data_IF_482573028288
#
_entry.id   IF_482573028288
#
_cell.length_a   1.000
_cell.length_b   1.000
_cell.length_c   1.000
_cell.angle_alpha   90.00
_cell.angle_beta   90.00
_cell.angle_gamma   90.00
#
_symmetry.space_group_name_H-M   'P 1'
#
loop_
_entity.id
_entity.type
_entity.pdbx_description
1 polymer ?
#
# COMPACT_ATOMS: atom_id res chain seq x y z
N UNK A 1 15.35 -25.46 -7.60
CA UNK A 1 16.24 -24.69 -7.69
C UNK A 1 17.21 -24.33 -6.90
N UNK A 2 18.10 -25.03 -6.72
CA UNK A 2 19.54 -24.91 -5.32
C UNK A 2 20.30 -23.62 -5.91
N UNK A 3 20.33 -22.53 -4.67
CA UNK A 3 21.05 -21.55 -5.19
C UNK A 3 22.17 -21.49 -4.43
N UNK A 4 23.44 -21.81 -5.47
CA UNK A 4 24.85 -22.30 -5.02
C UNK A 4 25.35 -21.37 -3.95
N UNK A 5 24.84 -20.18 -3.89
CA UNK A 5 25.74 -19.79 -3.25
C UNK A 5 25.01 -18.36 -2.46
N UNK A 6 25.24 -18.14 -1.09
CA UNK A 6 24.45 -16.68 -0.89
C UNK A 6 25.53 -15.27 -1.30
N UNK A 7 26.23 -15.30 -1.29
CA UNK A 7 27.33 -14.30 -1.95
C UNK A 7 26.60 -13.64 -3.41
N UNK A 8 26.66 -14.64 -4.24
CA UNK A 8 26.09 -14.46 -5.62
C UNK A 8 24.76 -13.81 -5.79
N UNK A 9 23.68 -14.05 -5.13
CA UNK A 9 22.24 -13.72 -4.88
C UNK A 9 22.46 -12.03 -4.02
N UNK A 10 23.02 -11.73 -3.61
CA UNK A 10 23.36 -10.28 -3.20
C UNK A 10 23.87 -9.42 -4.09
N UNK A 11 25.32 -9.93 -4.66
CA UNK A 11 25.45 -9.17 -6.00
C UNK A 11 24.46 -9.10 -7.64
N UNK A 12 23.57 -9.98 -7.27
CA UNK A 12 22.49 -10.25 -8.30
C UNK A 12 22.25 -8.95 -8.51
N UNK A 13 21.16 -9.08 -6.84
CA UNK A 13 20.47 -7.82 -6.86
C UNK A 13 21.07 -6.51 -6.92
N UNK A 14 22.22 -6.21 -6.54
CA UNK A 14 23.56 -5.07 -6.27
C UNK A 14 23.27 -4.60 -7.77
N UNK A 15 23.60 -5.35 -8.38
CA UNK A 15 24.04 -5.49 -10.08
C UNK A 15 22.54 -5.10 -11.04
N UNK A 16 21.70 -5.11 -10.28
CA UNK A 16 20.18 -5.15 -10.97
C UNK A 16 20.15 -3.67 -10.59
N UNK A 17 20.04 -3.52 -9.21
CA UNK A 17 19.31 -2.40 -8.77
C UNK A 17 20.26 -0.57 -9.72
N UNK A 18 21.75 -1.11 -9.64
CA UNK A 18 22.48 -0.33 -10.82
C UNK A 18 21.85 0.14 -11.79
N UNK A 19 21.73 -1.33 -12.75
CA UNK A 19 21.25 -0.72 -14.19
C UNK A 19 20.14 -0.25 -13.45
N UNK A 20 19.22 -0.41 -12.89
CA UNK A 20 17.97 0.37 -13.12
C UNK A 20 17.82 2.01 -12.34
N UNK A 21 18.87 1.98 -11.69
CA UNK A 21 19.32 3.39 -11.17
C UNK A 21 19.97 4.24 -12.33
N UNK A 22 20.85 3.96 -13.51
CA UNK A 22 20.96 4.12 -14.73
C UNK A 22 19.92 4.36 -16.01
N UNK A 23 19.26 2.96 -15.99
CA UNK A 23 17.83 3.46 -17.03
C UNK A 23 16.91 4.14 -16.06
N UNK A 24 16.51 4.66 -15.21
CA UNK A 24 15.64 5.50 -14.86
C UNK A 24 15.97 6.90 -14.38
N UNK A 25 16.96 7.08 -14.50
CA UNK A 25 17.91 8.31 -13.98
C UNK A 25 17.54 8.31 -12.11
N UNK A 26 17.05 7.58 -11.67
CA UNK A 26 16.59 7.56 -10.15
C UNK A 26 17.55 6.91 -9.53
N UNK A 27 18.45 7.69 -8.58
CA UNK A 27 19.00 7.04 -7.82
C UNK A 27 18.77 6.70 -6.41
N UNK A 28 17.60 6.53 -6.11
CA UNK A 28 16.90 5.80 -5.03
C UNK A 28 16.48 4.57 -5.09
N UNK A 29 16.98 3.77 -5.93
CA UNK A 29 17.22 2.59 -6.94
C UNK A 29 18.26 2.10 -6.01
N UNK A 30 19.27 2.46 -5.70
CA UNK A 30 20.22 2.37 -4.96
C UNK A 30 20.25 1.88 -3.42
N UNK A 31 19.16 2.08 -2.71
CA UNK A 31 18.75 2.34 -1.35
C UNK A 31 18.20 0.92 -1.10
N UNK A 32 17.61 0.02 -2.50
CA UNK A 32 17.30 -1.23 -2.07
C UNK A 32 17.93 -2.36 -1.76
N UNK A 33 17.88 -3.15 -1.03
CA UNK A 33 18.43 -4.46 -0.29
C UNK A 33 17.64 -5.26 0.21
N UNK A 34 17.93 -6.64 0.22
CA UNK A 34 16.94 -7.87 1.39
C UNK A 34 16.00 -7.17 1.91
N UNK A 35 16.75 -6.56 3.22
CA UNK A 35 15.93 -5.83 4.13
C UNK A 35 14.81 -5.17 3.72
N UNK A 36 15.02 -4.06 2.62
CA UNK A 36 13.83 -2.87 1.74
C UNK A 36 12.58 -3.93 1.75
N UNK A 37 12.96 -5.33 0.26
CA UNK A 37 12.21 -6.24 -0.14
C UNK A 37 11.47 -6.83 0.97
N UNK A 38 11.87 -7.13 2.39
CA UNK A 38 11.40 -7.64 3.27
C UNK A 38 10.36 -7.08 4.39
N UNK A 39 11.14 -5.50 4.56
CA UNK A 39 9.99 -4.47 4.94
C UNK A 39 8.48 -4.35 4.10
N UNK A 40 8.90 -4.00 2.55
CA UNK A 40 7.87 -4.18 2.40
C UNK A 40 6.75 -5.22 2.00
N UNK A 41 7.38 -6.75 2.13
CA UNK A 41 6.87 -7.71 2.44
C UNK A 41 5.80 -7.48 3.29
N UNK A 42 6.47 -7.39 4.66
CA UNK A 42 5.37 -7.30 6.59
C UNK A 42 4.49 -6.19 6.03
N UNK A 43 4.77 -4.53 5.45
CA UNK A 43 3.93 -3.89 5.47
C UNK A 43 2.93 -4.56 4.37
N UNK A 44 2.96 -5.00 3.23
CA UNK A 44 1.76 -5.64 2.47
C UNK A 44 1.07 -6.49 2.81
N UNK A 45 1.62 -7.46 3.81
CA UNK A 45 1.17 -8.54 4.67
C UNK A 45 0.40 -7.63 5.65
N UNK A 46 0.39 -7.34 6.57
CA UNK A 46 -0.38 -6.50 7.59
C UNK A 46 -1.30 -5.11 6.64
N UNK A 47 -1.18 -4.82 5.05
CA UNK A 47 -2.30 -3.90 4.56
C UNK A 47 -3.46 -4.90 4.17
N UNK A 48 -2.72 -6.29 3.86
CA UNK A 48 -4.27 -7.16 3.69
C UNK A 48 -4.75 -7.96 4.60
N UNK A 49 -3.71 -8.20 5.61
CA UNK A 49 -4.80 -9.19 6.99
C UNK A 49 -5.21 -8.22 7.70
N UNK A 50 -4.27 -6.58 8.15
CA UNK A 50 -5.21 -5.73 9.09
C UNK A 50 -4.94 -6.11 10.75
N UNK A 51 -4.17 -7.55 10.76
CA UNK A 51 -3.71 -8.53 11.87
C UNK A 51 -2.72 -8.38 11.88
N UNK A 52 -2.41 -7.51 13.17
CA UNK A 52 -0.90 -7.32 13.69
C UNK A 52 -0.16 -8.89 14.25
N UNK A 53 -0.94 -9.28 14.92
CA UNK A 53 -0.81 -10.57 15.79
C UNK A 53 0.00 -11.42 14.35
N UNK A 54 -0.26 -11.51 13.58
CA UNK A 54 -0.42 -12.60 12.14
C UNK A 54 1.06 -11.89 11.43
N UNK A 55 0.64 -10.56 11.44
CA UNK A 55 1.80 -9.89 10.64
C UNK A 55 3.51 -10.36 11.60
N UNK A 56 2.90 -10.19 12.98
CA UNK A 56 4.07 -10.59 13.70
C UNK A 56 4.76 -12.19 13.18
N UNK A 57 3.60 -13.29 13.21
CA UNK A 57 4.11 -14.67 13.14
C UNK A 57 4.56 -14.83 10.97
N UNK A 58 4.01 -14.06 10.82
CA UNK A 58 4.69 -13.81 9.20
C UNK A 58 5.71 -13.50 8.86
N UNK A 59 6.00 -11.98 9.99
CA UNK A 59 7.53 -11.54 9.84
C UNK A 59 8.28 -12.43 10.84
N UNK A 60 8.22 -13.19 11.72
CA UNK A 60 8.71 -14.13 12.92
C UNK A 60 9.31 -13.25 13.78
N UNK A 61 9.01 -12.45 13.59
CA UNK A 61 9.26 -11.32 15.23
C UNK A 61 9.21 -11.97 16.48
N UNK A 62 10.21 -11.67 17.37
CA UNK A 62 10.36 -12.39 18.83
C UNK A 62 9.47 -10.81 19.65
N UNK A 63 9.70 -10.00 19.12
CA UNK A 63 8.66 -8.96 19.94
C UNK A 63 7.90 -8.15 19.14
N UNK A 64 6.81 -7.67 19.87
CA UNK A 64 5.32 -6.87 18.63
C UNK A 64 5.98 -5.72 18.81
N UNK A 65 6.57 -4.88 19.45
CA UNK A 65 6.98 -3.83 18.97
C UNK A 65 7.84 -3.45 17.59
N UNK A 66 8.28 -4.20 17.18
CA UNK A 66 9.22 -4.68 15.76
C UNK A 66 8.54 -4.12 14.42
N UNK A 67 7.40 -5.25 14.48
CA UNK A 67 5.98 -5.06 13.94
C UNK A 67 5.15 -4.06 13.67
N UNK A 68 4.93 -3.19 15.57
CA UNK A 68 3.87 -1.93 15.44
C UNK A 68 4.60 -0.60 14.69
N UNK A 69 5.55 -1.06 13.75
CA UNK A 69 6.34 0.03 13.17
C UNK A 69 5.92 0.04 11.32
N UNK A 70 5.44 -1.09 10.99
CA UNK A 70 4.29 -1.26 9.51
C UNK A 70 3.36 -1.30 10.02
N UNK A 71 2.41 -0.93 11.29
CA UNK A 71 1.18 -0.24 11.70
C UNK A 71 1.43 1.48 11.29
N UNK A 72 2.51 2.03 11.78
CA UNK A 72 2.18 3.43 11.09
C UNK A 72 2.58 3.65 9.79
N UNK A 73 3.63 2.71 9.12
CA UNK A 73 3.74 2.83 7.85
C UNK A 73 2.51 2.70 6.92
N UNK A 74 2.25 1.74 6.99
CA UNK A 74 0.65 1.37 6.67
C UNK A 74 -0.31 2.40 6.43
N UNK A 75 -0.59 3.19 8.10
CA UNK A 75 -1.19 4.15 8.18
C UNK A 75 -1.19 5.21 7.43
N UNK A 76 0.40 5.88 7.11
CA UNK A 76 0.66 6.75 6.73
C UNK A 76 0.83 6.74 5.04
N UNK A 77 0.28 5.19 4.31
CA UNK A 77 0.07 5.11 3.13
C UNK A 77 -1.38 5.15 2.89
N UNK A 78 -2.43 5.17 3.86
CA UNK A 78 -3.77 5.37 3.48
C UNK A 78 -3.55 7.29 3.79
N UNK A 79 -3.69 7.89 2.92
CA UNK A 79 -3.64 9.33 2.83
C UNK A 79 -5.18 9.25 3.63
N UNK A 80 -5.31 9.45 4.89
CA UNK A 80 -6.86 10.29 5.69
C UNK A 80 -8.09 11.29 4.38
N UNK A 81 -7.09 12.03 3.58
CA UNK A 81 -7.59 13.11 2.92
C UNK A 81 -7.59 12.39 1.22
N UNK A 82 -7.86 11.45 0.77
CA UNK A 82 -7.86 10.63 -0.59
C UNK A 82 -9.17 10.47 -0.59
N UNK A 83 -10.06 11.38 -1.28
CA UNK A 83 -11.51 10.36 -0.76
C UNK A 83 -11.91 10.43 -2.94
N UNK A 84 -12.28 9.54 -3.15
CA UNK A 84 -13.11 9.53 -4.62
C UNK A 84 -14.26 10.02 -4.40
N UNK A 85 -14.58 11.19 -5.24
CA UNK A 85 -15.82 12.12 -5.40
C UNK A 85 -16.71 12.04 -6.94
N UNK A 86 -17.80 11.43 -6.43
CA UNK A 86 -18.33 11.23 -7.65
C UNK A 86 -19.74 12.18 -7.75
N UNK A 87 -19.89 12.35 -8.96
CA UNK A 87 -21.60 13.18 -8.93
C UNK A 87 -22.50 12.87 -9.51
N UNK A 88 -23.68 12.76 -8.97
CA UNK A 88 -24.92 11.84 -9.56
C UNK A 88 -25.80 13.00 -10.02
N UNK A 89 -26.64 12.80 -10.97
CA UNK A 89 -27.37 13.81 -11.88
C UNK A 89 -28.72 13.22 -11.28
N UNK A 90 -29.17 12.31 -11.74
CA UNK A 90 -30.34 11.31 -10.95
C UNK A 90 -30.13 10.34 -9.62
N UNK A 91 -31.80 10.02 -9.38
CA UNK A 91 -32.16 9.06 -8.43
C UNK A 91 -31.35 7.74 -8.26
N UNK A 92 -31.39 7.48 -9.72
CA UNK A 92 -31.21 6.31 -9.76
C UNK A 92 -29.67 6.10 -10.10
N UNK A 93 -28.62 6.98 -9.96
CA UNK A 93 -27.19 6.96 -9.93
C UNK A 93 -27.13 7.06 -8.45
N UNK A 94 -28.01 8.07 -8.14
CA UNK A 94 -28.13 8.94 -6.82
C UNK A 94 -27.96 7.03 -5.68
N UNK A 95 -29.08 6.42 -5.88
CA UNK A 95 -29.13 4.88 -5.18
C UNK A 95 -28.05 4.28 -5.50
N UNK A 96 -28.10 4.07 -6.71
CA UNK A 96 -26.46 2.89 -6.70
C UNK A 96 -25.50 3.08 -6.11
N UNK A 97 -24.49 4.71 -5.84
CA UNK A 97 -23.82 5.28 -5.19
C UNK A 97 -23.59 4.67 -3.44
N UNK A 98 -25.02 5.19 -3.12
CA UNK A 98 -25.33 5.26 -1.78
C UNK A 98 -25.18 3.57 -1.39
N UNK A 99 -25.45 2.93 -2.50
CA UNK A 99 -25.83 1.32 -1.91
C UNK A 99 -24.15 0.54 -2.20
N UNK A 100 -23.22 1.35 -2.92
CA UNK A 100 -21.83 1.01 -3.03
C UNK A 100 -20.83 1.94 -1.91
N UNK A 101 -21.75 2.66 -0.89
CA UNK A 101 -21.09 2.62 0.49
C UNK A 101 -20.52 4.36 0.55
N UNK A 102 -21.19 5.12 -0.49
CA UNK A 102 -21.03 6.39 -1.03
C UNK A 102 -21.44 7.48 0.14
N UNK A 103 -20.59 8.52 0.74
CA UNK A 103 -21.73 9.48 1.79
C UNK A 103 -22.06 10.21 1.30
N UNK A 104 -23.09 10.86 1.26
CA UNK A 104 -23.99 11.96 0.22
C UNK A 104 -23.03 13.34 1.39
N UNK A 105 -22.45 14.12 0.76
CA UNK A 105 -21.99 15.84 1.37
C UNK A 105 -23.04 16.51 1.33
N UNK A 106 -23.50 16.91 -0.67
CA UNK A 106 -24.21 18.27 -0.74
C UNK A 106 -24.63 18.40 -1.59
N UNK A 107 -26.05 19.51 -2.03
CA UNK A 107 -26.53 19.01 -3.53
C UNK A 107 -26.22 20.31 -4.18
N UNK A 108 -25.30 20.21 -4.88
CA UNK A 108 -25.11 21.48 -6.25
C UNK A 108 -26.49 21.44 -7.38
N UNK A 109 -25.91 22.98 -7.60
CA UNK A 109 -26.66 23.24 -8.83
C UNK A 109 -26.89 21.99 -9.86
N UNK A 110 -26.17 21.60 -10.38
CA UNK A 110 -26.05 19.87 -11.21
C UNK A 110 -26.02 18.96 -10.98
N UNK A 111 -25.87 18.35 -9.58
CA UNK A 111 -26.31 17.15 -9.09
C UNK A 111 -26.07 16.92 -7.82
N UNK A 112 -25.83 15.66 -7.08
CA UNK A 112 -25.44 14.90 -5.81
C UNK A 112 -24.37 14.95 -5.66
N UNK A 113 -23.61 15.58 -4.72
CA UNK A 113 -21.93 15.21 -4.68
C UNK A 113 -21.80 14.41 -3.07
N UNK A 114 -20.88 12.90 -4.00
CA UNK A 114 -20.85 12.26 -3.03
C UNK A 114 -19.13 11.41 -3.19
N UNK A 115 -18.92 11.37 -1.75
CA UNK A 115 -17.68 10.71 -1.33
C UNK A 115 -17.49 9.74 -0.78
N UNK A 116 -16.22 8.87 -1.43
CA UNK A 116 -16.07 7.43 -1.11
C UNK A 116 -14.57 7.96 -0.39
N UNK A 117 -14.00 6.97 0.87
CA UNK A 117 -12.47 7.32 1.46
C UNK A 117 -12.09 6.50 0.33
N UNK A 118 -10.99 6.51 -0.67
CA UNK A 118 -10.40 5.81 -1.03
C UNK A 118 -9.68 4.69 0.17
N UNK A 119 -10.62 3.56 0.08
CA UNK A 119 -9.61 2.35 0.18
C UNK A 119 -8.42 2.06 -0.37
N UNK A 120 -7.25 1.99 0.00
CA UNK A 120 -6.33 1.23 -1.29
C UNK A 120 -6.97 -0.30 -0.89
N UNK A 121 -7.51 -0.70 -1.94
CA UNK A 121 -7.85 -2.53 -1.65
C UNK A 121 -6.55 -3.04 -2.07
N UNK A 122 -6.23 -4.14 -1.39
CA UNK A 122 -4.70 -5.31 -1.60
C UNK A 122 -4.99 -5.78 -2.55
#
# INVERSE_FOLDING_TARGET
MQLKNARTINDWLKNYVKRLAKETGNSDFLKIHFHTLRHFAISWHYFKTKDVVDTQRFARHCRIENTLKYVHIVKQWIKENEYDVVYATDKEELTKHLKEGYELLTKTEWGYCLRKPKMLTP
#
